data_IF_958015078025
#
_entry.id   IF_958015078025
#
_cell.length_a   1.000
_cell.length_b   1.000
_cell.length_c   1.000
_cell.angle_alpha   90.00
_cell.angle_beta   90.00
_cell.angle_gamma   90.00
#
_symmetry.space_group_name_H-M   'P 1'
#
loop_
_entity.id
_entity.type
_entity.pdbx_description
1 polymer ?
#
# COMPACT_ATOMS: atom_id res chain seq x y z
N UNK A 1 9.39 12.91 28.89
CA UNK A 1 10.47 14.34 28.41
C UNK A 1 10.92 14.78 29.97
N UNK A 2 12.30 14.72 29.99
CA UNK A 2 13.39 14.83 31.17
C UNK A 2 12.93 16.08 31.85
N UNK A 3 12.63 16.63 32.87
CA UNK A 3 12.31 17.57 33.37
C UNK A 3 12.93 19.19 33.42
N UNK A 4 14.09 18.54 33.03
CA UNK A 4 15.58 20.13 32.86
C UNK A 4 16.16 19.80 31.99
N UNK A 5 15.16 20.32 30.69
CA UNK A 5 16.19 21.31 29.58
C UNK A 5 16.63 22.44 29.61
N UNK A 6 18.08 22.58 29.55
CA UNK A 6 18.04 24.39 29.36
C UNK A 6 17.93 24.72 27.71
N UNK A 7 17.31 25.90 27.17
CA UNK A 7 16.80 26.05 25.99
C UNK A 7 18.24 26.19 25.33
N UNK A 8 18.25 26.41 23.97
CA UNK A 8 19.43 26.91 23.22
C UNK A 8 18.95 28.15 22.77
N UNK A 9 20.20 28.63 22.72
CA UNK A 9 20.32 30.25 22.14
C UNK A 9 19.45 30.24 20.30
N UNK A 10 18.68 29.98 19.89
CA UNK A 10 18.83 29.72 18.60
C UNK A 10 18.61 30.87 18.03
N UNK A 11 18.64 32.16 18.37
CA UNK A 11 18.46 33.40 17.73
C UNK A 11 20.16 33.57 17.40
N UNK A 12 21.10 33.38 18.57
CA UNK A 12 22.53 33.31 18.08
C UNK A 12 22.88 32.31 17.17
N UNK A 13 22.09 30.94 17.10
CA UNK A 13 22.46 30.23 16.19
C UNK A 13 22.29 30.80 14.51
N UNK A 14 21.44 31.27 14.40
CA UNK A 14 20.67 31.83 13.26
C UNK A 14 21.82 33.10 12.68
N UNK A 15 22.32 34.04 13.69
CA UNK A 15 22.84 34.84 13.67
C UNK A 15 24.64 34.22 13.08
N UNK A 16 24.74 33.17 13.93
CA UNK A 16 26.17 32.62 13.40
C UNK A 16 25.95 32.09 11.82
N UNK A 17 24.73 31.40 11.59
CA UNK A 17 24.52 30.47 10.42
C UNK A 17 24.66 31.52 9.05
N UNK A 18 23.55 32.52 9.61
CA UNK A 18 23.98 33.79 8.73
C UNK A 18 25.22 34.28 8.42
N UNK A 19 26.04 34.97 9.08
CA UNK A 19 27.39 35.14 9.10
C UNK A 19 28.25 34.09 8.15
N UNK A 20 28.16 32.93 8.11
CA UNK A 20 28.95 32.16 7.52
C UNK A 20 28.53 31.13 6.36
N UNK A 21 26.89 31.76 6.02
CA UNK A 21 26.67 31.97 5.12
C UNK A 21 27.46 33.40 3.66
N UNK A 22 26.73 34.45 4.35
CA UNK A 22 27.69 35.71 3.81
C UNK A 22 29.56 35.49 4.03
N UNK A 23 29.89 34.57 4.48
CA UNK A 23 31.78 34.62 4.61
C UNK A 23 31.75 33.63 3.29
N UNK A 24 30.61 32.75 2.91
CA UNK A 24 30.57 31.88 1.64
C UNK A 24 30.49 32.35 0.28
N UNK A 25 30.34 33.84 0.54
CA UNK A 25 29.86 34.90 -0.61
C UNK A 25 28.51 34.04 -0.97
N UNK A 26 27.29 33.43 -0.30
CA UNK A 26 25.99 32.71 -0.39
C UNK A 26 24.88 34.01 -0.62
N UNK A 27 24.46 34.24 -1.49
CA UNK A 27 23.11 34.92 -1.54
C UNK A 27 22.07 34.37 -0.59
N UNK A 28 21.31 34.92 0.13
CA UNK A 28 20.12 34.71 1.48
C UNK A 28 18.99 35.14 0.47
N UNK A 29 18.12 34.75 -0.46
CA UNK A 29 17.02 34.43 -0.60
C UNK A 29 16.09 33.94 0.93
N UNK A 30 14.84 34.38 0.56
CA UNK A 30 13.53 34.12 1.05
C UNK A 30 13.44 32.49 1.62
N UNK A 31 13.80 31.81 0.18
CA UNK A 31 13.77 30.38 0.38
C UNK A 31 15.34 29.93 1.01
N UNK A 32 16.15 30.61 1.28
CA UNK A 32 16.93 29.81 1.96
C UNK A 32 17.09 30.41 3.63
N UNK A 33 16.63 31.79 3.56
CA UNK A 33 15.58 32.31 5.26
C UNK A 33 15.38 30.81 5.89
N UNK A 34 14.26 30.55 4.68
CA UNK A 34 13.51 29.17 5.17
C UNK A 34 13.74 28.07 5.97
N UNK A 35 15.39 27.44 5.06
CA UNK A 35 16.13 26.40 5.39
C UNK A 35 17.08 26.97 6.20
N UNK A 36 17.49 27.92 6.89
CA UNK A 36 18.68 28.08 7.90
C UNK A 36 17.30 28.22 9.10
N UNK A 37 16.00 29.09 8.87
CA UNK A 37 15.13 28.62 10.30
C UNK A 37 14.75 27.03 10.25
N UNK A 38 14.61 25.93 9.49
CA UNK A 38 14.84 24.70 9.37
C UNK A 38 15.76 23.85 10.29
N UNK A 39 17.28 24.89 9.63
CA UNK A 39 18.35 23.72 10.40
C UNK A 39 18.10 24.38 12.16
N UNK A 40 17.99 25.46 12.26
CA UNK A 40 18.27 25.95 13.90
C UNK A 40 17.31 24.77 14.43
N UNK A 41 15.97 25.07 13.77
CA UNK A 41 14.77 24.18 14.49
C UNK A 41 15.24 22.63 14.76
N UNK A 42 16.18 21.87 13.38
CA UNK A 42 16.43 20.71 13.80
C UNK A 42 17.82 20.15 14.58
N UNK A 43 18.55 21.52 15.26
CA UNK A 43 19.70 21.53 15.66
C UNK A 43 19.07 21.51 17.05
N UNK A 44 17.86 22.39 17.54
CA UNK A 44 17.29 22.42 18.85
C UNK A 44 16.66 21.14 18.98
N UNK A 45 16.36 20.45 18.39
CA UNK A 45 15.54 19.28 18.71
C UNK A 45 16.79 18.08 19.00
N UNK A 46 17.93 18.07 18.31
CA UNK A 46 18.88 17.36 18.33
C UNK A 46 19.34 17.64 20.13
N UNK A 47 19.71 19.15 20.06
CA UNK A 47 19.98 19.54 21.66
C UNK A 47 18.74 18.88 22.84
N UNK A 48 17.32 18.71 22.53
CA UNK A 48 16.30 18.41 23.24
C UNK A 48 16.98 16.75 23.77
N UNK A 49 17.05 16.00 22.59
CA UNK A 49 17.42 14.39 22.62
C UNK A 49 18.30 14.03 23.26
N UNK A 50 19.85 14.89 23.47
CA UNK A 50 20.51 14.72 24.31
C UNK A 50 20.73 14.95 25.71
N UNK A 51 19.85 16.05 25.55
CA UNK A 51 19.53 16.67 27.19
C UNK A 51 20.73 17.20 27.47
N UNK A 52 20.29 17.74 29.35
CA UNK A 52 21.51 18.15 29.53
C UNK A 52 22.58 17.70 30.39
N UNK A 53 23.01 16.67 29.71
CA UNK A 53 24.38 15.76 30.19
C UNK A 53 25.34 15.79 29.38
N UNK A 54 26.53 16.69 29.80
CA UNK A 54 27.32 16.67 28.93
C UNK A 54 27.82 15.38 28.33
N UNK A 55 28.31 15.28 26.99
CA UNK A 55 28.44 14.01 26.03
C UNK A 55 30.06 14.31 26.04
N UNK A 56 30.83 13.40 27.00
CA UNK A 56 31.92 13.68 26.98
C UNK A 56 32.83 12.89 25.84
N UNK A 57 31.98 11.64 25.46
CA UNK A 57 32.27 10.41 24.32
C UNK A 57 31.64 10.13 23.81
N UNK A 58 31.97 9.62 22.50
CA UNK A 58 30.92 9.53 21.42
C UNK A 58 30.29 8.46 22.21
N UNK A 59 30.22 6.91 22.67
CA UNK A 59 29.25 6.30 23.87
C UNK A 59 27.86 6.89 24.48
N UNK A 60 28.93 7.86 25.13
CA UNK A 60 27.95 8.67 25.74
C UNK A 60 26.63 10.08 24.90
N UNK A 61 26.83 10.11 24.05
CA UNK A 61 26.42 11.05 23.34
C UNK A 61 25.30 10.03 22.61
N UNK A 62 23.86 10.76 23.22
CA UNK A 62 22.12 10.12 22.66
C UNK A 62 22.05 10.52 21.49
N UNK A 63 22.19 11.52 20.94
CA UNK A 63 22.14 11.93 19.57
C UNK A 63 23.27 12.56 18.99
N UNK A 64 23.25 12.99 17.56
CA UNK A 64 24.51 13.03 16.60
C UNK A 64 23.88 13.77 15.16
N UNK A 65 23.41 14.70 14.92
CA UNK A 65 23.25 14.84 13.78
C UNK A 65 25.01 14.87 12.72
N UNK A 66 24.52 14.10 11.49
CA UNK A 66 25.60 14.17 10.11
C UNK A 66 25.56 14.72 9.40
N UNK A 67 25.79 15.53 8.19
CA UNK A 67 25.04 16.50 7.85
C UNK A 67 26.76 16.65 6.88
N UNK A 68 26.50 16.87 5.19
CA UNK A 68 27.57 17.55 4.88
C UNK A 68 28.08 18.90 4.65
N UNK A 69 26.79 19.71 5.24
CA UNK A 69 26.33 21.14 5.86
C UNK A 69 27.73 21.48 6.50
N UNK A 70 28.86 21.90 6.20
CA UNK A 70 29.76 22.35 6.93
C UNK A 70 30.05 23.90 7.77
N UNK A 71 29.19 24.67 7.28
CA UNK A 71 28.84 26.02 7.72
C UNK A 71 27.66 25.48 9.07
N UNK A 72 26.23 25.03 9.12
CA UNK A 72 25.82 24.04 9.89
C UNK A 72 26.72 23.36 10.96
N UNK A 73 27.53 22.32 11.03
CA UNK A 73 28.65 21.37 11.67
C UNK A 73 29.11 22.64 12.69
N UNK A 74 30.02 23.39 11.98
CA UNK A 74 30.62 24.67 12.60
C UNK A 74 29.82 25.46 13.53
N UNK A 75 28.57 25.84 12.70
CA UNK A 75 27.85 27.24 13.88
C UNK A 75 27.50 26.06 15.20
N UNK A 76 27.04 24.88 14.79
CA UNK A 76 26.34 24.16 16.25
C UNK A 76 27.46 23.88 17.45
N UNK A 77 28.87 24.37 16.92
CA UNK A 77 29.96 23.56 17.94
C UNK A 77 29.72 25.27 18.88
N UNK A 78 29.62 25.85 18.74
CA UNK A 78 29.75 27.86 18.85
C UNK A 78 29.24 27.31 20.94
N UNK A 79 30.10 27.44 21.49
CA UNK A 79 30.10 27.04 22.77
C UNK A 79 29.30 28.33 23.55
N UNK A 80 28.75 29.42 23.43
CA UNK A 80 27.82 30.54 24.00
C UNK A 80 26.22 29.81 23.51
N UNK A 81 25.59 28.92 22.99
CA UNK A 81 24.42 27.63 22.47
C UNK A 81 24.20 27.49 23.61
N UNK A 82 24.68 27.15 24.49
CA UNK A 82 23.99 25.89 25.53
C UNK A 82 24.78 26.36 26.46
N UNK A 83 24.32 26.54 28.01
CA UNK A 83 24.76 26.39 29.28
C UNK A 83 25.78 25.17 29.45
N UNK A 84 25.07 24.23 29.17
CA UNK A 84 26.11 22.72 28.79
C UNK A 84 26.83 22.39 28.01
N UNK A 85 28.16 22.74 28.28
CA UNK A 85 29.70 22.36 27.32
C UNK A 85 30.09 20.92 27.00
N UNK A 86 29.31 20.22 26.05
CA UNK A 86 29.70 19.20 25.25
C UNK A 86 30.76 18.97 24.27
N UNK A 87 32.10 17.69 25.30
CA UNK A 87 33.08 17.51 24.25
C UNK A 87 33.10 17.16 22.77
N UNK A 88 31.42 16.59 22.94
CA UNK A 88 31.51 16.31 20.90
C UNK A 88 30.49 17.33 21.26
N UNK A 89 30.80 17.54 19.37
CA UNK A 89 29.74 18.60 19.02
C UNK A 89 27.96 17.71 18.27
N UNK A 90 27.49 18.41 18.38
CA UNK A 90 26.25 18.37 18.44
C UNK A 90 25.39 17.78 16.62
N UNK A 91 25.86 18.58 16.07
CA UNK A 91 26.61 18.13 14.36
C UNK A 91 28.40 18.35 14.11
N UNK A 92 28.21 16.96 13.14
CA UNK A 92 29.35 16.97 12.76
C UNK A 92 28.91 16.66 10.84
N UNK A 93 30.05 16.68 10.64
CA UNK A 93 30.05 16.63 8.93
C UNK A 93 30.18 14.55 8.87
N UNK A 94 29.90 14.48 7.97
CA UNK A 94 30.16 12.76 7.60
C UNK A 94 31.78 12.80 7.03
N UNK A 95 32.56 13.59 6.51
CA UNK A 95 33.84 13.36 6.37
C UNK A 95 34.90 13.38 7.95
N UNK A 96 34.43 14.42 8.94
CA UNK A 96 34.79 14.33 9.99
C UNK A 96 34.66 13.03 10.88
N UNK A 97 33.42 12.30 10.98
CA UNK A 97 33.08 11.18 11.27
C UNK A 97 33.83 9.73 10.79
N UNK A 98 33.77 9.94 9.60
CA UNK A 98 34.71 9.09 8.58
C UNK A 98 35.99 8.97 9.13
N UNK A 99 36.60 9.68 9.18
CA UNK A 99 38.02 10.49 9.56
C UNK A 99 38.38 9.77 11.15
N UNK A 100 37.19 9.87 12.21
CA UNK A 100 37.56 9.38 13.32
C UNK A 100 37.21 7.78 12.97
N UNK A 101 36.35 7.31 12.62
CA UNK A 101 36.24 5.80 12.30
C UNK A 101 37.11 5.29 11.52
N UNK A 102 38.12 5.73 10.38
CA UNK A 102 38.95 5.52 9.73
C UNK A 102 40.34 5.72 10.91
N UNK A 103 40.77 6.06 11.68
CA UNK A 103 41.82 6.27 12.86
C UNK A 103 41.46 5.64 13.64
N UNK A 104 40.01 4.93 13.80
CA UNK A 104 39.75 3.84 15.30
C UNK A 104 39.59 2.36 14.88
N UNK A 105 39.84 2.73 13.33
CA UNK A 105 40.21 1.15 12.66
C UNK A 105 41.09 1.26 11.40
N UNK A 106 42.17 1.35 11.67
CA UNK A 106 43.42 1.57 10.53
C UNK A 106 43.70 0.28 9.93
N UNK A 107 43.25 -0.89 10.19
CA UNK A 107 43.46 -1.95 9.71
C UNK A 107 42.67 -2.47 8.51
N UNK A 108 43.53 -2.75 7.56
CA UNK A 108 43.08 -3.00 6.12
C UNK A 108 42.00 -4.31 6.07
N UNK A 109 41.61 -5.40 7.34
CA UNK A 109 41.17 -6.56 7.28
C UNK A 109 39.32 -6.13 7.22
N UNK A 110 39.34 -5.37 6.57
CA UNK A 110 37.83 -5.03 6.19
C UNK A 110 36.47 -5.52 6.27
N UNK A 111 36.68 -6.73 5.83
CA UNK A 111 35.49 -7.60 5.94
C UNK A 111 34.87 -7.89 7.04
N UNK A 112 35.95 -8.00 8.52
CA UNK A 112 35.40 -8.30 9.47
C UNK A 112 34.76 -6.75 10.42
N UNK A 113 35.62 -5.56 9.98
CA UNK A 113 35.18 -4.59 10.44
C UNK A 113 34.02 -3.98 9.98
N UNK A 114 33.87 -4.62 8.59
CA UNK A 114 32.37 -3.64 7.96
C UNK A 114 31.13 -4.57 8.12
N UNK A 115 31.72 -5.74 8.24
CA UNK A 115 30.34 -7.11 8.87
C UNK A 115 29.89 -6.96 10.20
N UNK A 116 30.92 -6.39 11.22
CA UNK A 116 30.81 -6.30 12.55
C UNK A 116 29.82 -4.74 12.88
N UNK A 117 30.20 -3.36 12.04
CA UNK A 117 29.35 -2.55 12.18
C UNK A 117 28.17 -2.77 11.35
N UNK A 118 28.04 -3.37 10.31
CA UNK A 118 26.58 -3.91 9.58
C UNK A 118 25.87 -4.51 10.10
N UNK A 119 26.86 -5.37 11.30
CA UNK A 119 26.01 -6.43 12.55
C UNK A 119 25.16 -5.44 13.30
N UNK A 120 26.38 -4.34 13.82
CA UNK A 120 25.63 -3.29 15.21
C UNK A 120 24.76 -2.34 14.55
N UNK A 121 24.56 -1.66 12.94
CA UNK A 121 23.70 -0.85 12.67
C UNK A 121 22.41 -1.85 12.72
N UNK A 122 22.55 -3.21 12.38
CA UNK A 122 21.40 -4.46 11.89
C UNK A 122 20.82 -4.75 13.34
N UNK A 123 21.05 -4.92 14.39
CA UNK A 123 21.00 -4.95 15.81
C UNK A 123 19.86 -3.49 16.30
N UNK A 124 20.63 -2.12 15.96
CA UNK A 124 19.91 -1.41 16.06
C UNK A 124 18.70 -0.83 15.21
N UNK A 125 18.20 -1.17 13.63
CA UNK A 125 17.55 -1.37 13.13
C UNK A 125 16.66 -2.20 13.42
N UNK A 126 16.76 -3.66 14.06
CA UNK A 126 15.63 -4.57 14.24
C UNK A 126 15.34 -4.32 15.58
N UNK A 127 13.93 -4.67 15.68
CA UNK A 127 13.19 -4.97 16.45
C UNK A 127 13.60 -5.57 17.77
N UNK A 128 13.87 -5.19 18.81
CA UNK A 128 14.47 -5.53 19.89
C UNK A 128 14.05 -7.19 20.28
N UNK A 129 14.87 -8.07 20.74
CA UNK A 129 14.24 -9.09 20.94
C UNK A 129 13.68 -9.19 22.15
N UNK A 130 13.42 -8.28 23.28
CA UNK A 130 12.78 -8.89 24.17
C UNK A 130 11.24 -8.08 23.99
N UNK A 131 10.95 -7.00 23.09
CA UNK A 131 9.36 -6.47 22.70
C UNK A 131 8.84 -8.05 21.32
N UNK A 132 9.86 -8.60 21.20
CA UNK A 132 9.85 -10.11 20.28
C UNK A 132 9.33 -11.33 21.13
N UNK A 133 10.03 -11.68 22.15
CA UNK A 133 10.17 -12.55 23.13
C UNK A 133 8.14 -12.16 23.87
N UNK A 134 8.23 -10.83 24.13
CA UNK A 134 7.24 -10.73 24.95
C UNK A 134 5.83 -10.95 23.44
N UNK A 135 5.92 -10.74 22.71
CA UNK A 135 4.92 -10.80 21.29
C UNK A 135 4.34 -12.00 21.59
N UNK A 136 5.56 -12.76 21.24
CA UNK A 136 4.82 -14.72 20.87
C UNK A 136 4.53 -14.96 22.25
N UNK A 137 5.03 -14.38 23.34
CA UNK A 137 4.78 -15.30 24.59
C UNK A 137 3.10 -15.07 24.81
N UNK A 138 2.94 -13.47 24.59
CA UNK A 138 1.31 -13.04 24.71
C UNK A 138 0.58 -13.37 23.88
N UNK A 139 0.83 -14.10 22.31
CA UNK A 139 -0.15 -14.36 21.13
C UNK A 139 -0.16 -16.38 21.76
N UNK A 140 1.09 -16.67 22.10
CA UNK A 140 0.92 -17.88 22.59
C UNK A 140 -0.43 -18.53 23.74
N UNK A 141 -0.30 -17.59 24.57
CA UNK A 141 -1.17 -17.12 25.67
C UNK A 141 -2.37 -17.09 25.64
N UNK A 142 -2.34 -15.98 24.27
CA UNK A 142 -3.76 -15.91 23.63
C UNK A 142 -4.84 -17.48 23.02
N UNK A 143 -3.70 -17.87 21.90
CA UNK A 143 -4.27 -18.88 21.54
C UNK A 143 -4.75 -20.00 21.81
N UNK A 144 -3.76 -20.10 23.18
CA UNK A 144 -4.10 -21.30 24.12
C UNK A 144 -5.19 -21.01 25.08
N UNK A 145 -6.06 -19.73 25.38
CA UNK A 145 -7.60 -19.05 25.92
C UNK A 145 -8.66 -19.20 24.32
N UNK A 146 -8.21 -18.58 23.48
CA UNK A 146 -8.86 -18.25 22.50
C UNK A 146 -8.32 -18.83 20.85
N UNK A 147 -8.81 -20.05 20.55
CA UNK A 147 -8.13 -20.25 19.61
C UNK A 147 -7.95 -19.71 18.21
N UNK A 148 -6.92 -19.21 17.97
CA UNK A 148 -6.55 -18.24 16.77
C UNK A 148 -6.73 -18.91 15.73
N UNK A 149 -7.05 -18.55 14.44
CA UNK A 149 -6.92 -18.93 12.76
C UNK A 149 -5.92 -19.23 12.54
N UNK A 150 -5.55 -20.50 12.14
CA UNK A 150 -4.35 -21.06 11.37
C UNK A 150 -3.79 -20.32 10.60
N UNK A 151 -4.73 -20.00 9.63
CA UNK A 151 -4.06 -18.96 8.98
C UNK A 151 -3.52 -17.63 9.53
N UNK A 152 -4.26 -17.02 10.42
CA UNK A 152 -3.94 -15.92 11.75
C UNK A 152 -2.10 -16.22 12.03
N UNK A 153 -2.12 -17.09 12.67
CA UNK A 153 -1.12 -17.38 12.96
C UNK A 153 0.06 -17.98 12.38
N UNK A 154 -0.16 -18.30 11.14
CA UNK A 154 0.64 -18.14 9.75
C UNK A 154 1.34 -16.51 9.34
N UNK A 155 0.37 -15.91 9.45
CA UNK A 155 0.49 -14.30 8.70
C UNK A 155 1.55 -14.10 10.15
N UNK A 156 1.32 -14.06 11.21
CA UNK A 156 1.93 -12.77 12.35
C UNK A 156 3.65 -13.91 12.25
N UNK A 157 3.80 -15.21 11.86
CA UNK A 157 5.12 -15.99 12.12
C UNK A 157 5.74 -15.48 10.75
N UNK A 158 5.23 -15.51 9.25
CA UNK A 158 5.59 -15.33 8.08
C UNK A 158 6.08 -13.42 8.26
N UNK A 159 5.13 -12.74 8.06
CA UNK A 159 4.91 -11.55 8.04
C UNK A 159 5.68 -10.82 8.49
N UNK A 160 6.55 -9.51 7.68
CA UNK A 160 7.25 -8.51 7.91
C UNK A 160 6.31 -7.89 8.49
N UNK A 161 5.15 -7.12 8.26
CA UNK A 161 4.07 -6.57 8.67
C UNK A 161 3.97 -6.54 10.24
N UNK A 162 4.15 -7.70 10.95
CA UNK A 162 4.08 -7.78 12.49
C UNK A 162 5.26 -6.99 12.87
N UNK A 163 6.50 -7.18 12.21
CA UNK A 163 7.43 -6.46 12.79
C UNK A 163 7.21 -4.77 12.82
N UNK A 164 7.14 -4.88 11.49
CA UNK A 164 6.80 -3.06 11.10
C UNK A 164 5.90 -2.20 11.94
N UNK A 165 4.65 -3.19 12.55
CA UNK A 165 3.65 -2.79 13.44
C UNK A 165 4.38 -2.49 14.37
N UNK A 166 5.12 -3.87 14.99
CA UNK A 166 5.45 -3.53 16.62
C UNK A 166 6.59 -2.17 16.66
N UNK A 167 7.40 -2.03 16.00
CA UNK A 167 8.00 -1.05 15.27
C UNK A 167 7.19 0.50 15.49
N UNK A 168 6.69 0.57 14.76
CA UNK A 168 5.78 1.69 14.86
C UNK A 168 4.49 2.01 16.46
N UNK A 169 4.53 1.18 16.79
CA UNK A 169 3.75 1.08 18.19
C UNK A 169 4.96 1.39 19.23
N UNK A 170 6.18 0.68 19.44
CA UNK A 170 7.10 0.83 20.16
C UNK A 170 7.97 1.83 20.45
N UNK A 171 8.34 1.98 19.03
CA UNK A 171 9.51 2.85 18.84
C UNK A 171 10.96 1.77 19.10
N UNK A 172 10.89 0.80 19.41
CA UNK A 172 11.52 -0.29 19.81
C UNK A 172 11.65 -0.02 21.22
N UNK A 173 11.20 0.47 22.10
CA UNK A 173 11.40 0.79 23.44
C UNK A 173 10.53 -0.27 24.54
N UNK A 174 11.16 -1.33 24.83
CA UNK A 174 10.75 -2.53 25.60
C UNK A 174 9.04 -1.79 26.76
N UNK A 175 9.43 -0.57 27.06
CA UNK A 175 8.68 0.35 28.12
C UNK A 175 7.29 1.03 27.15
N UNK A 176 7.42 1.21 25.98
CA UNK A 176 6.04 1.42 25.50
C UNK A 176 5.37 0.35 24.89
N UNK A 177 5.67 -1.20 25.28
CA UNK A 177 5.24 -2.28 25.04
C UNK A 177 4.10 -2.42 26.36
N UNK A 178 2.71 -2.37 25.54
CA UNK A 178 1.23 -2.04 26.82
C UNK A 178 0.99 -3.31 26.53
N UNK A 179 -0.02 -3.82 27.06
CA UNK A 179 -0.93 -5.29 27.48
C UNK A 179 -2.15 -5.04 26.20
N UNK A 180 -1.94 -3.70 25.67
CA UNK A 180 -3.00 -3.82 24.39
C UNK A 180 -2.45 -3.55 23.32
N UNK A 181 -1.11 -3.67 23.00
CA UNK A 181 -0.10 -3.58 21.57
C UNK A 181 -0.23 -4.69 21.16
N UNK A 182 -0.62 -5.83 21.69
CA UNK A 182 -0.83 -7.55 20.75
C UNK A 182 -1.83 -7.34 20.25
N UNK A 183 -3.13 -7.01 20.91
CA UNK A 183 -4.81 -6.73 20.66
C UNK A 183 -4.85 -5.69 19.20
N UNK A 184 -3.80 -4.66 19.64
CA UNK A 184 -4.15 -3.88 18.33
C UNK A 184 -3.42 -4.15 16.74
N UNK A 185 -2.42 -5.25 17.98
CA UNK A 185 -1.64 -5.67 15.94
C UNK A 185 -2.40 -6.78 15.64
N UNK A 186 -3.19 -7.31 16.32
CA UNK A 186 -4.13 -8.65 15.85
C UNK A 186 -5.39 -8.08 15.13
N UNK A 187 -5.58 -6.99 15.70
CA UNK A 187 -6.64 -6.32 14.87
C UNK A 187 -6.13 -5.74 13.96
N UNK A 188 -5.30 -5.47 13.89
CA UNK A 188 -4.89 -4.14 12.41
C UNK A 188 -4.60 -5.22 11.15
N UNK A 189 -3.86 -6.95 11.59
CA UNK A 189 -3.41 -7.78 10.70
C UNK A 189 -5.28 -8.44 9.93
N UNK A 190 -6.08 -8.72 10.60
CA UNK A 190 -7.78 -8.71 10.71
C UNK A 190 -8.26 -7.71 9.87
N UNK A 191 -8.05 -6.23 10.05
CA UNK A 191 -8.59 -5.41 9.27
C UNK A 191 -7.83 -5.18 7.99
N UNK A 192 -6.21 -5.46 7.82
CA UNK A 192 -5.50 -5.72 6.40
C UNK A 192 -6.42 -7.09 5.56
N UNK A 193 -6.88 -8.16 6.54
CA UNK A 193 -6.91 -9.14 5.60
C UNK A 193 -8.51 -9.09 5.21
N UNK A 194 -9.33 -8.54 6.16
CA UNK A 194 -10.62 -8.25 5.89
C UNK A 194 -11.04 -7.03 4.65
N UNK A 195 -9.66 -5.99 4.38
CA UNK A 195 -9.84 -5.38 3.23
C UNK A 195 -9.41 -6.02 2.07
N UNK A 196 -8.56 -7.01 2.06
CA UNK A 196 -7.90 -7.71 1.13
C UNK A 196 -8.99 -8.84 0.82
N UNK A 197 -9.70 -9.53 1.56
CA UNK A 197 -10.87 -10.52 0.83
C UNK A 197 -11.92 -9.12 0.39
N UNK A 198 -12.81 -8.31 0.69
CA UNK A 198 -13.12 -6.92 0.31
C UNK A 198 -12.87 -6.60 -1.25
N UNK A 199 -11.55 -6.10 -1.07
CA UNK A 199 -11.01 -5.82 -2.24
C UNK A 199 -11.02 -6.99 -3.44
N UNK A 200 -10.90 -8.12 -3.50
CA UNK A 200 -10.95 -8.99 -4.06
C UNK A 200 -12.44 -9.48 -4.29
N UNK A 201 -13.45 -10.10 -3.67
CA UNK A 201 -14.78 -9.60 -3.57
C UNK A 201 -15.17 -8.98 -4.38
N UNK A 202 -15.21 -7.71 -4.55
CA UNK A 202 -15.33 -6.41 -5.62
C UNK A 202 -14.78 -6.62 -6.95
N UNK A 203 -13.35 -7.31 -7.05
CA UNK A 203 -12.98 -7.63 -8.46
C UNK A 203 -13.51 -8.37 -9.28
N UNK A 204 -13.75 -9.65 -8.16
CA UNK A 204 -14.85 -10.80 -9.00
C UNK A 204 -16.32 -10.45 -9.13
N UNK A 205 -16.82 -9.15 -8.31
CA UNK A 205 -17.97 -8.97 -8.82
C UNK A 205 -18.20 -8.13 -10.20
N UNK A 206 -17.16 -7.27 -10.28
CA UNK A 206 -16.82 -6.30 -11.45
C UNK A 206 -16.80 -7.49 -12.39
N UNK A 207 -15.87 -8.47 -12.05
CA UNK A 207 -15.83 -9.61 -13.67
C UNK A 207 -16.58 -10.42 -14.01
N UNK A 208 -18.00 -10.54 -12.83
CA UNK A 208 -19.47 -11.17 -12.99
C UNK A 208 -20.10 -10.38 -13.50
N UNK A 209 -20.16 -8.61 -13.62
CA UNK A 209 -20.76 -7.61 -14.11
C UNK A 209 -20.50 -7.39 -15.53
N UNK A 210 -18.91 -7.80 -16.13
CA UNK A 210 -18.58 -7.59 -17.27
C UNK A 210 -18.91 -9.01 -18.34
N UNK A 211 -19.03 -10.60 -17.63
CA UNK A 211 -19.25 -11.44 -18.21
C UNK A 211 -21.01 -11.45 -18.25
N UNK A 212 -21.78 -10.49 -17.62
CA UNK A 212 -23.15 -10.43 -17.55
C UNK A 212 -23.65 -9.61 -18.84
N UNK A 213 -22.44 -8.96 -19.36
CA UNK A 213 -23.01 -7.74 -20.67
C UNK A 213 -22.36 -8.21 -21.42
N UNK A 214 -21.56 -8.89 -21.70
CA UNK A 214 -21.34 -10.12 -22.78
C UNK A 214 -21.94 -10.66 -23.57
N UNK A 215 -22.59 -11.49 -22.26
CA UNK A 215 -23.49 -12.48 -22.53
C UNK A 215 -24.87 -11.91 -22.67
N UNK A 216 -24.89 -10.72 -22.57
CA UNK A 216 -26.38 -9.99 -23.01
C UNK A 216 -25.98 -9.44 -24.42
N UNK A 217 -25.05 -8.94 -24.83
CA UNK A 217 -24.96 -8.74 -26.04
C UNK A 217 -25.09 -9.64 -26.97
N UNK A 218 -24.24 -11.16 -26.82
CA UNK A 218 -24.37 -11.97 -27.56
C UNK A 218 -25.68 -13.10 -27.57
N UNK A 219 -26.66 -12.47 -26.39
CA UNK A 219 -27.82 -13.37 -26.02
C UNK A 219 -28.67 -11.90 -27.53
N UNK A 220 -28.22 -10.86 -27.36
CA UNK A 220 -29.12 -10.28 -28.15
C UNK A 220 -28.46 -9.96 -29.69
N UNK A 221 -27.27 -10.27 -30.23
CA UNK A 221 -27.29 -10.53 -31.61
C UNK A 221 -27.72 -12.04 -31.76
N UNK A 222 -28.00 -13.04 -31.27
CA UNK A 222 -28.11 -14.65 -31.62
C UNK A 222 -29.88 -14.04 -31.85
N UNK A 223 -30.73 -13.65 -31.11
CA UNK A 223 -31.81 -12.83 -31.30
C UNK A 223 -32.36 -12.39 -32.39
N UNK A 224 -31.54 -11.28 -32.72
CA UNK A 224 -31.78 -10.66 -34.08
C UNK A 224 -31.37 -11.27 -34.90
N UNK A 225 -30.04 -12.28 -35.14
CA UNK A 225 -30.08 -13.09 -36.55
C UNK A 225 -31.14 -14.28 -36.41
N UNK A 226 -31.91 -14.42 -35.43
CA UNK A 226 -32.91 -15.68 -35.91
C UNK A 226 -34.36 -14.81 -35.84
N UNK A 227 -34.05 -13.70 -35.80
CA UNK A 227 -35.61 -12.79 -36.02
C UNK A 227 -34.93 -12.30 -37.88
N UNK A 228 -34.11 -11.70 -38.07
CA UNK A 228 -33.67 -11.28 -39.73
C UNK A 228 -33.76 -12.21 -40.36
N UNK A 229 -33.73 -13.33 -40.08
CA UNK A 229 -33.48 -14.75 -40.60
C UNK A 229 -34.76 -15.08 -41.07
N UNK A 230 -35.24 -14.93 -40.28
CA UNK A 230 -37.23 -15.30 -40.19
C UNK A 230 -37.91 -14.20 -41.56
N UNK A 231 -37.53 -13.26 -41.09
CA UNK A 231 -37.88 -12.06 -41.67
C UNK A 231 -37.19 -11.97 -43.38
N UNK A 232 -35.82 -12.72 -43.88
CA UNK A 232 -35.88 -12.97 -45.19
C UNK A 232 -36.46 -14.10 -45.61
N UNK A 233 -36.88 -15.09 -44.99
CA UNK A 233 -37.42 -16.46 -45.20
C UNK A 233 -38.74 -15.80 -45.68
N UNK A 234 -38.98 -15.29 -45.31
CA UNK A 234 -40.89 -14.82 -45.50
C UNK A 234 -40.54 -13.70 -46.91
N UNK A 235 -39.36 -12.98 -47.13
CA UNK A 235 -39.66 -12.22 -48.42
C UNK A 235 -39.35 -12.86 -49.08
N UNK A 236 -38.48 -14.04 -49.10
CA UNK A 236 -38.14 -15.13 -50.27
C UNK A 236 -39.17 -15.88 -50.73
N UNK A 237 -39.56 -16.20 -49.56
CA UNK A 237 -41.18 -17.11 -49.58
C UNK A 237 -42.20 -16.28 -50.55
N UNK A 238 -42.45 -14.84 -50.17
CA UNK A 238 -43.07 -13.96 -51.33
C UNK A 238 -43.00 -14.01 -52.31
N UNK A 239 -41.87 -13.94 -52.74
CA UNK A 239 -41.41 -13.23 -54.34
C UNK A 239 -40.86 -14.69 -54.86
N UNK A 240 -41.48 -16.08 -54.95
CA UNK A 240 -41.21 -17.10 -55.40
C UNK A 240 -42.60 -17.42 -56.03
N UNK A 241 -41.77 -17.50 -57.64
CA UNK A 241 -43.67 -18.11 -58.35
C UNK A 241 -43.82 -19.40 -58.11
N UNK A 242 -45.02 -19.35 -57.50
CA UNK A 242 -45.57 -21.01 -57.38
C UNK A 242 -45.65 -22.23 -58.39
N UNK A 243 -46.21 -21.13 -59.18
CA UNK A 243 -47.32 -22.08 -60.67
C UNK A 243 -46.84 -23.33 -60.90
N UNK A 244 -45.63 -23.80 -61.35
CA UNK A 244 -44.85 -24.61 -61.88
C UNK A 244 -44.73 -25.89 -60.36
N UNK A 245 -45.50 -25.75 -59.59
CA UNK A 245 -45.33 -26.94 -58.25
C UNK A 245 -46.43 -27.82 -57.81
N UNK A 246 -45.51 -28.61 -57.58
CA UNK A 246 -46.88 -29.92 -57.32
C UNK A 246 -47.29 -29.21 -56.20
N UNK A 247 -48.74 -29.67 -56.03
CA UNK A 247 -49.89 -28.84 -55.07
C UNK A 247 -49.53 -29.50 -53.79
N UNK A 248 -48.99 -30.32 -53.55
CA UNK A 248 -48.51 -30.53 -51.80
C UNK A 248 -47.52 -29.89 -51.67
N UNK A 249 -46.31 -29.36 -52.15
CA UNK A 249 -45.33 -28.10 -52.11
C UNK A 249 -45.86 -26.77 -51.96
N UNK A 250 -46.66 -26.50 -53.18
CA UNK A 250 -47.30 -25.45 -52.75
C UNK A 250 -48.11 -25.62 -51.55
N UNK A 251 -49.21 -25.76 -50.89
CA UNK A 251 -49.27 -25.83 -49.66
C UNK A 251 -48.43 -25.59 -48.58
N UNK A 252 -47.72 -26.52 -48.37
CA UNK A 252 -46.59 -26.46 -47.78
C UNK A 252 -45.42 -25.71 -47.50
N UNK A 253 -45.46 -25.05 -49.04
CA UNK A 253 -44.58 -23.44 -48.48
C UNK A 253 -45.64 -22.39 -48.05
N UNK A 254 -46.39 -22.27 -48.73
CA UNK A 254 -48.01 -20.89 -48.35
C UNK A 254 -48.10 -21.03 -46.80
N UNK A 255 -47.94 -22.57 -46.17
CA UNK A 255 -48.25 -22.35 -44.68
C UNK A 255 -46.98 -22.25 -44.04
N UNK A 256 -45.83 -22.13 -44.44
CA UNK A 256 -44.74 -21.35 -44.06
C UNK A 256 -44.56 -20.34 -43.59
N UNK A 257 -45.09 -19.41 -45.12
CA UNK A 257 -45.36 -18.07 -44.93
C UNK A 257 -46.20 -17.23 -43.59
N UNK A 258 -46.97 -18.04 -43.43
CA UNK A 258 -47.62 -17.57 -41.87
C UNK A 258 -47.67 -17.79 -40.64
N UNK A 259 -46.21 -18.32 -40.40
CA UNK A 259 -45.28 -18.68 -39.62
C UNK A 259 -45.32 -17.40 -38.60
N UNK A 260 -44.07 -16.53 -39.46
CA UNK A 260 -44.07 -15.30 -38.89
C UNK A 260 -45.37 -14.26 -38.31
N UNK A 261 -46.27 -14.28 -39.33
CA UNK A 261 -47.68 -13.36 -38.43
C UNK A 261 -48.21 -14.56 -37.33
N UNK A 262 -48.27 -15.40 -37.13
CA UNK A 262 -49.14 -16.37 -36.29
C UNK A 262 -47.96 -16.27 -35.06
N UNK A 263 -46.35 -16.26 -35.40
CA UNK A 263 -45.63 -15.77 -34.25
C UNK A 263 -45.87 -14.42 -33.35
N UNK A 264 -46.04 -13.30 -34.58
CA UNK A 264 -46.28 -12.07 -34.25
C UNK A 264 -47.79 -11.89 -32.91
N UNK A 265 -48.97 -12.32 -33.16
CA UNK A 265 -50.08 -12.41 -33.16
C UNK A 265 -50.25 -13.90 -32.07
N UNK A 266 -48.93 -14.64 -31.75
CA UNK A 266 -48.63 -15.88 -30.77
C UNK A 266 -48.39 -15.13 -29.88
N UNK A 267 -47.37 -13.78 -29.97
CA UNK A 267 -46.28 -13.14 -29.02
C UNK A 267 -46.88 -12.03 -27.97
N UNK A 268 -48.61 -11.67 -29.10
CA UNK A 268 -49.38 -10.54 -28.30
C UNK A 268 -50.07 -11.22 -27.57
N UNK A 269 -51.04 -12.33 -27.80
CA UNK A 269 -51.78 -12.98 -26.86
C UNK A 269 -51.21 -13.61 -25.58
N UNK A 270 -49.43 -13.48 -25.64
CA UNK A 270 -48.64 -13.67 -24.51
C UNK A 270 -48.71 -15.97 -24.22
N UNK A 271 -48.62 -16.24 -25.78
CA UNK A 271 -49.11 -17.68 -25.73
C UNK A 271 -47.24 -18.02 -25.79
N UNK A 272 -46.86 -17.56 -26.50
CA UNK A 272 -45.25 -17.16 -26.76
C UNK A 272 -44.65 -16.40 -26.03
N UNK A 273 -43.30 -16.79 -25.05
CA UNK A 273 -43.11 -16.03 -24.23
C UNK A 273 -42.22 -14.69 -25.25
N UNK A 274 -42.35 -13.55 -24.46
CA UNK A 274 -41.59 -12.26 -25.08
C UNK A 274 -40.56 -12.68 -24.96
N UNK A 275 -40.09 -11.32 -25.59
CA UNK A 275 -39.08 -11.48 -26.30
C UNK A 275 -37.83 -10.74 -25.20
N UNK A 276 -38.36 -10.73 -23.73
CA UNK A 276 -37.60 -9.98 -22.83
C UNK A 276 -36.97 -11.01 -22.08
N UNK A 277 -38.05 -12.40 -22.36
CA UNK A 277 -37.94 -13.71 -21.43
C UNK A 277 -36.80 -14.51 -21.98
N UNK A 278 -37.27 -14.26 -23.35
CA UNK A 278 -36.27 -14.84 -24.61
C UNK A 278 -34.12 -14.64 -24.09
N UNK A 279 -34.36 -13.22 -24.19
CA UNK A 279 -33.40 -12.70 -23.76
C UNK A 279 -32.90 -13.24 -22.44
N UNK A 280 -33.46 -13.34 -21.06
CA UNK A 280 -33.34 -13.51 -20.20
C UNK A 280 -32.65 -14.97 -20.08
N UNK A 281 -33.21 -15.54 -20.85
CA UNK A 281 -33.28 -17.38 -20.74
C UNK A 281 -31.95 -17.58 -21.63
N UNK A 282 -31.60 -17.04 -22.65
CA UNK A 282 -30.80 -16.78 -22.89
C UNK A 282 -29.32 -16.45 -22.51
N UNK A 283 -29.62 -15.29 -21.93
CA UNK A 283 -28.14 -14.66 -21.35
C UNK A 283 -27.73 -15.68 -19.97
N UNK A 284 -28.96 -15.77 -19.38
CA UNK A 284 -28.39 -17.09 -18.16
C UNK A 284 -27.54 -17.97 -18.62
N UNK A 285 -28.23 -18.66 -19.99
CA UNK A 285 -27.46 -20.48 -20.46
C UNK A 285 -26.28 -19.78 -21.01
N UNK A 286 -26.18 -18.52 -21.86
CA UNK A 286 -24.63 -18.24 -22.14
C UNK A 286 -23.79 -17.88 -21.03
N UNK A 287 -23.78 -16.81 -19.82
CA UNK A 287 -23.49 -16.56 -18.65
C UNK A 287 -23.08 -17.72 -18.02
N UNK A 288 -23.59 -18.81 -17.79
CA UNK A 288 -23.23 -20.30 -17.07
C UNK A 288 -22.21 -21.06 -18.12
N UNK A 289 -22.75 -20.87 -19.44
CA UNK A 289 -21.79 -21.47 -20.36
C UNK A 289 -20.00 -20.90 -20.14
N UNK A 290 -20.08 -19.69 -20.55
CA UNK A 290 -18.61 -18.58 -20.09
C UNK A 290 -18.51 -18.68 -19.03
N UNK A 291 -18.88 -18.84 -17.96
CA UNK A 291 -18.06 -19.05 -16.42
C UNK A 291 -17.38 -20.33 -16.19
N UNK A 292 -18.27 -21.45 -16.67
CA UNK A 292 -17.80 -22.37 -16.75
C UNK A 292 -16.26 -22.78 -17.73
N UNK A 293 -16.14 -21.89 -18.91
CA UNK A 293 -14.75 -22.05 -19.94
C UNK A 293 -14.24 -21.52 -19.45
N UNK A 294 -14.27 -20.64 -18.49
CA UNK A 294 -12.81 -19.58 -17.76
C UNK A 294 -12.36 -20.73 -16.32
N UNK A 295 -13.50 -21.16 -15.66
CA UNK A 295 -12.87 -22.16 -14.07
C UNK A 295 -12.45 -23.59 -14.97
N UNK A 296 -12.48 -23.94 -16.14
CA UNK A 296 -11.73 -25.09 -16.57
C UNK A 296 -10.25 -24.74 -17.01
#
# INVERSE_FOLDING_TARGET
MPDKYSEINCAKLKELLIKRYQDNNVEIDDNRNKTIDNDVDVISYIYRLRGNNPASNLKNSNAILITTNTALAFASKYPALSDVCHSIPICMTDAFLSTILWFCYPDSDSDINEKVLLSECYNKLTLSDEILHRFYSEVKELDASTPISEEIMLHINTSRMVQELLEIKTFNDPSLYTDKTTAEILQEIEIAKNSKIKALSGTLDSHDGKFLSIARFISGTIISIVWFGLVILFLILKYIDYSNWTDIWKIVLNTLSIIPVLWGLLSWFGIIKNKAYLLDFLTKRIYTFVKNWFEQ
#
